data_IF_672947211067
#
_entry.id   IF_672947211067
#
_cell.length_a   1.000
_cell.length_b   1.000
_cell.length_c   1.000
_cell.angle_alpha   90.00
_cell.angle_beta   90.00
_cell.angle_gamma   90.00
#
_symmetry.space_group_name_H-M   'P 1'
#
loop_
_entity.id
_entity.type
_entity.pdbx_description
1 polymer ?
#
# COMPACT_ATOMS: atom_id res chain seq x y z
N UNK A 1 -4.05 -28.04 -8.42
CA UNK A 1 -5.51 -28.18 -7.76
C UNK A 1 -6.09 -26.89 -8.20
N UNK A 2 -7.21 -26.79 -9.01
CA UNK A 2 -7.75 -25.78 -9.24
C UNK A 2 -8.54 -25.48 -8.21
N UNK A 3 -8.03 -24.20 -7.40
CA UNK A 3 -9.15 -23.24 -6.46
C UNK A 3 -9.25 -22.00 -7.15
N UNK A 4 -10.74 -21.84 -7.29
CA UNK A 4 -11.25 -20.84 -8.12
C UNK A 4 -13.12 -21.12 -8.00
N UNK A 5 -14.21 -20.21 -7.31
CA UNK A 5 -15.59 -20.86 -7.83
C UNK A 5 -15.94 -20.75 -9.24
N UNK A 6 -16.16 -21.96 -9.68
CA UNK A 6 -16.44 -22.18 -11.35
C UNK A 6 -17.85 -21.96 -11.63
N UNK A 7 -18.18 -21.03 -12.82
CA UNK A 7 -19.94 -21.05 -12.95
C UNK A 7 -19.68 -21.94 -14.28
N UNK A 8 -20.69 -22.71 -14.52
CA UNK A 8 -20.65 -23.25 -15.87
C UNK A 8 -21.83 -22.56 -16.89
N UNK A 9 -22.19 -22.26 -17.69
CA UNK A 9 -23.06 -21.89 -18.44
C UNK A 9 -22.97 -22.66 -19.98
N UNK A 10 -24.43 -23.22 -20.01
CA UNK A 10 -24.98 -23.94 -21.02
C UNK A 10 -25.73 -22.84 -22.33
N UNK A 11 -25.66 -22.97 -23.06
CA UNK A 11 -26.35 -21.81 -23.94
C UNK A 11 -26.47 -22.39 -25.67
N UNK A 12 -27.56 -22.22 -26.45
CA UNK A 12 -27.75 -22.63 -27.71
C UNK A 12 -27.64 -21.43 -28.70
N UNK A 13 -27.34 -21.64 -29.61
CA UNK A 13 -27.18 -20.55 -30.42
C UNK A 13 -27.06 -21.01 -31.99
N UNK A 14 -27.88 -20.39 -33.11
CA UNK A 14 -28.12 -21.01 -34.42
C UNK A 14 -26.97 -19.72 -35.26
N UNK A 15 -26.37 -20.26 -35.76
CA UNK A 15 -25.40 -19.75 -36.58
C UNK A 15 -24.28 -18.51 -36.10
N UNK A 16 -23.83 -19.28 -34.90
CA UNK A 16 -22.69 -17.97 -34.73
C UNK A 16 -20.81 -18.41 -35.02
N UNK A 17 -20.34 -17.34 -35.77
CA UNK A 17 -19.22 -18.09 -35.95
C UNK A 17 -18.23 -17.50 -34.61
N UNK A 18 -18.35 -16.77 -33.66
CA UNK A 18 -18.09 -16.77 -32.21
C UNK A 18 -19.10 -15.83 -31.45
N UNK A 19 -18.77 -16.23 -29.48
CA UNK A 19 -19.43 -15.65 -28.46
C UNK A 19 -18.15 -15.01 -28.01
N UNK A 20 -18.88 -13.68 -27.65
CA UNK A 20 -17.85 -12.72 -25.98
C UNK A 20 -18.71 -12.85 -24.76
N UNK A 21 -18.31 -13.44 -23.86
CA UNK A 21 -19.02 -13.70 -21.86
C UNK A 21 -18.11 -12.24 -21.55
N UNK A 22 -19.07 -11.48 -20.90
CA UNK A 22 -18.62 -10.29 -20.22
C UNK A 22 -19.72 -10.56 -18.36
N UNK A 23 -18.49 -10.27 -17.81
CA UNK A 23 -19.37 -9.87 -16.43
C UNK A 23 -19.44 -8.19 -16.26
N UNK A 24 -21.18 -8.11 -15.98
CA UNK A 24 -21.44 -6.26 -15.66
C UNK A 24 -20.95 -5.98 -14.12
N UNK A 25 -20.80 -5.35 -13.41
CA UNK A 25 -21.50 -4.30 -12.46
C UNK A 25 -21.77 -3.17 -13.31
N UNK A 26 -23.36 -2.16 -13.22
CA UNK A 26 -23.55 -1.51 -13.52
C UNK A 26 -22.90 -1.01 -15.20
N UNK A 27 -21.98 -0.11 -14.97
CA UNK A 27 -21.27 0.44 -16.35
C UNK A 27 -20.45 -0.61 -16.69
N UNK A 28 -19.64 -1.09 -15.75
CA UNK A 28 -18.43 -1.92 -15.55
C UNK A 28 -18.40 -2.82 -16.38
N UNK A 29 -17.57 -3.43 -17.15
CA UNK A 29 -17.48 -4.62 -17.72
C UNK A 29 -15.91 -5.48 -17.72
N UNK A 30 -16.22 -6.98 -17.08
CA UNK A 30 -15.02 -7.48 -16.73
C UNK A 30 -15.02 -8.34 -17.92
N UNK A 31 -13.67 -8.78 -18.09
CA UNK A 31 -13.24 -9.88 -18.96
C UNK A 31 -13.06 -11.06 -18.13
N UNK A 32 -13.68 -12.04 -18.10
CA UNK A 32 -13.27 -13.09 -17.24
C UNK A 32 -12.55 -14.45 -18.45
N UNK A 33 -11.68 -15.19 -17.95
CA UNK A 33 -11.08 -16.14 -18.38
C UNK A 33 -12.50 -17.81 -18.44
N UNK A 34 -12.59 -17.60 -19.62
CA UNK A 34 -13.20 -18.76 -20.08
C UNK A 34 -12.66 -20.01 -20.93
N UNK A 35 -13.46 -20.94 -20.93
CA UNK A 35 -13.14 -22.50 -21.33
C UNK A 35 -14.31 -23.22 -22.01
N UNK A 36 -14.16 -23.02 -23.00
CA UNK A 36 -15.27 -24.23 -23.67
C UNK A 36 -14.91 -25.50 -23.48
N UNK A 37 -15.96 -26.10 -22.83
CA UNK A 37 -16.14 -27.51 -22.24
C UNK A 37 -16.26 -28.17 -23.42
N UNK A 38 -17.37 -28.01 -23.69
CA UNK A 38 -18.47 -28.86 -24.34
C UNK A 38 -19.08 -27.68 -25.81
N UNK A 39 -19.39 -28.70 -26.94
CA UNK A 39 -19.81 -28.33 -28.32
C UNK A 39 -20.60 -29.55 -28.86
N UNK A 40 -21.64 -29.30 -29.12
CA UNK A 40 -22.84 -30.09 -30.07
C UNK A 40 -23.77 -29.56 -31.05
N UNK A 41 -23.76 -29.65 -31.95
CA UNK A 41 -24.37 -28.74 -32.96
C UNK A 41 -24.05 -27.10 -32.66
N UNK A 42 -25.52 -26.87 -32.24
CA UNK A 42 -25.79 -25.25 -31.46
C UNK A 42 -25.71 -25.29 -30.16
N UNK A 43 -25.83 -26.16 -29.48
CA UNK A 43 -25.52 -26.38 -27.82
C UNK A 43 -23.66 -25.72 -27.68
N UNK A 44 -23.28 -25.25 -26.53
CA UNK A 44 -22.16 -24.46 -26.43
C UNK A 44 -22.26 -24.63 -24.70
N UNK A 45 -21.51 -25.44 -24.02
CA UNK A 45 -20.89 -25.14 -22.02
C UNK A 45 -19.91 -24.13 -22.38
N UNK A 46 -19.89 -23.38 -21.48
CA UNK A 46 -18.89 -22.41 -20.98
C UNK A 46 -18.52 -22.87 -19.60
N UNK A 47 -17.16 -22.75 -19.47
CA UNK A 47 -16.71 -22.38 -17.90
C UNK A 47 -15.88 -21.43 -17.83
N UNK A 48 -16.57 -20.64 -16.83
CA UNK A 48 -16.38 -19.34 -16.07
C UNK A 48 -15.07 -19.41 -14.85
N UNK A 49 -13.99 -18.92 -14.95
CA UNK A 49 -13.38 -19.16 -13.71
C UNK A 49 -13.54 -17.69 -13.18
N UNK A 50 -14.46 -17.58 -12.12
CA UNK A 50 -14.10 -16.51 -11.33
C UNK A 50 -13.08 -16.43 -10.07
N UNK A 51 -12.27 -16.23 -10.46
CA UNK A 51 -10.66 -15.69 -9.77
C UNK A 51 -10.37 -14.76 -10.42
N UNK A 52 -10.92 -13.77 -10.34
CA UNK A 52 -10.82 -12.13 -10.73
C UNK A 52 -10.31 -11.73 -9.38
N UNK A 53 -8.83 -11.54 -8.42
CA UNK A 53 -9.30 -10.87 -7.34
C UNK A 53 -9.68 -9.61 -6.84
N UNK A 54 -9.87 -8.76 -7.99
CA UNK A 54 -10.55 -7.48 -8.04
C UNK A 54 -12.30 -7.64 -8.05
N UNK A 55 -12.63 -8.56 -8.15
CA UNK A 55 -14.34 -8.37 -8.16
C UNK A 55 -14.80 -8.24 -6.78
N UNK A 56 -15.32 -7.07 -6.88
CA UNK A 56 -16.24 -6.66 -5.20
C UNK A 56 -17.54 -7.48 -5.00
N UNK A 57 -17.78 -7.56 -3.82
CA UNK A 57 -19.27 -8.12 -3.42
C UNK A 57 -20.25 -7.40 -4.42
N UNK A 58 -21.48 -7.98 -4.42
CA UNK A 58 -22.24 -7.14 -5.68
C UNK A 58 -23.14 -8.19 -6.39
N UNK A 59 -23.74 -7.25 -7.19
CA UNK A 59 -24.39 -8.24 -7.79
C UNK A 59 -24.00 -8.03 -9.14
N UNK A 60 -23.61 -9.21 -9.78
CA UNK A 60 -22.82 -8.64 -11.44
C UNK A 60 -24.34 -9.50 -12.46
N UNK A 61 -24.51 -8.57 -13.95
CA UNK A 61 -24.80 -9.27 -14.90
C UNK A 61 -23.99 -9.89 -16.13
N UNK A 62 -24.18 -11.23 -15.76
CA UNK A 62 -23.48 -11.99 -16.96
C UNK A 62 -24.06 -11.62 -18.74
N UNK A 63 -23.42 -11.25 -19.43
CA UNK A 63 -23.91 -10.52 -20.92
C UNK A 63 -22.78 -11.90 -21.39
N UNK A 64 -23.67 -12.25 -22.60
CA UNK A 64 -23.25 -13.19 -23.92
C UNK A 64 -23.56 -12.06 -24.77
N UNK A 65 -22.63 -11.65 -25.78
CA UNK A 65 -22.64 -11.03 -26.68
C UNK A 65 -22.20 -12.22 -27.85
N UNK A 66 -23.15 -12.77 -28.85
CA UNK A 66 -23.14 -13.60 -29.51
C UNK A 66 -22.93 -13.06 -31.08
N UNK A 67 -22.11 -12.87 -32.02
CA UNK A 67 -21.33 -12.74 -33.21
C UNK A 67 -22.13 -13.12 -34.42
N UNK A 68 -23.48 -12.99 -35.27
CA UNK A 68 -24.09 -12.97 -35.88
C UNK A 68 -23.99 -12.03 -37.20
N UNK A 69 -24.30 -12.08 -37.93
CA UNK A 69 -24.39 -11.06 -39.32
C UNK A 69 -25.49 -9.90 -38.48
N UNK A 70 -26.52 -10.04 -37.32
CA UNK A 70 -27.66 -9.11 -36.68
C UNK A 70 -27.01 -8.97 -35.58
N UNK A 71 -25.83 -8.04 -35.06
CA UNK A 71 -25.15 -7.89 -33.79
C UNK A 71 -26.35 -7.39 -33.12
N UNK A 72 -26.51 -8.27 -31.69
CA UNK A 72 -27.76 -8.43 -30.63
C UNK A 72 -26.68 -8.66 -29.25
N UNK A 73 -26.78 -7.62 -28.33
CA UNK A 73 -26.30 -7.90 -27.24
C UNK A 73 -27.46 -8.74 -26.56
N UNK A 74 -27.26 -9.69 -25.46
CA UNK A 74 -28.20 -10.23 -25.10
C UNK A 74 -27.69 -10.50 -23.53
N UNK A 75 -28.57 -9.95 -22.41
CA UNK A 75 -28.16 -9.82 -20.97
C UNK A 75 -28.77 -11.87 -20.07
N UNK A 76 -28.20 -12.80 -19.68
CA UNK A 76 -28.59 -13.95 -19.22
C UNK A 76 -28.99 -14.00 -18.01
N UNK A 77 -28.30 -13.76 -16.90
CA UNK A 77 -27.79 -14.26 -15.75
C UNK A 77 -27.44 -13.10 -14.75
N UNK A 78 -28.31 -12.48 -13.63
CA UNK A 78 -27.81 -11.93 -12.21
C UNK A 78 -26.86 -12.91 -11.74
N UNK A 79 -25.68 -12.98 -11.01
CA UNK A 79 -25.05 -13.80 -10.22
C UNK A 79 -24.87 -12.21 -9.01
N UNK A 80 -25.13 -12.99 -7.75
CA UNK A 80 -24.24 -12.76 -6.54
C UNK A 80 -23.33 -13.23 -6.02
N UNK A 81 -22.03 -12.14 -6.45
CA UNK A 81 -20.73 -12.34 -6.28
C UNK A 81 -20.50 -12.00 -4.17
N UNK A 82 -20.07 -13.14 -3.65
CA UNK A 82 -19.43 -12.59 -2.27
C UNK A 82 -18.25 -12.51 -2.21
N UNK A 83 -17.25 -11.81 -2.31
CA UNK A 83 -15.70 -11.53 -1.93
C UNK A 83 -16.06 -11.88 -0.32
N UNK A 84 -14.72 -12.78 -0.09
CA UNK A 84 -14.37 -12.82 1.06
C UNK A 84 -14.28 -11.65 2.01
N UNK A 85 -14.96 -10.94 2.99
CA UNK A 85 -15.09 -9.93 3.98
C UNK A 85 -13.55 -9.54 4.59
N UNK A 86 -13.05 -8.44 4.04
CA UNK A 86 -11.44 -8.35 4.13
C UNK A 86 -11.71 -8.23 5.75
N UNK A 87 -10.16 -9.52 6.20
CA UNK A 87 -9.98 -9.35 7.93
C UNK A 87 -8.78 -9.63 7.99
N UNK A 88 -8.28 -9.15 9.47
CA UNK A 88 -6.90 -9.23 9.57
C UNK A 88 -6.77 -10.65 9.80
N UNK A 89 -5.69 -11.29 9.67
CA UNK A 89 -5.15 -12.64 9.83
C UNK A 89 -3.96 -12.23 10.66
N UNK A 90 -3.47 -11.39 10.75
CA UNK A 90 -2.07 -11.44 11.35
C UNK A 90 -1.03 -10.49 10.79
N UNK A 91 0.44 -10.91 11.41
CA UNK A 91 1.49 -9.89 10.82
C UNK A 91 2.56 -10.80 10.72
N UNK A 92 3.07 -9.79 9.54
CA UNK A 92 4.50 -10.37 9.69
C UNK A 92 5.39 -9.54 10.11
N UNK A 93 6.52 -10.23 10.53
CA UNK A 93 7.88 -9.56 11.67
C UNK A 93 8.79 -9.61 11.51
N UNK A 94 9.54 -8.59 10.77
CA UNK A 94 11.19 -8.58 9.83
C UNK A 94 11.95 -8.53 10.88
N UNK A 95 12.70 -9.29 11.26
CA UNK A 95 13.96 -9.28 12.53
C UNK A 95 15.16 -8.92 11.77
N UNK A 96 16.30 -9.55 12.52
CA UNK A 96 17.66 -9.43 12.23
C UNK A 96 18.04 -10.79 11.03
N UNK A 97 17.79 -11.90 11.62
CA UNK A 97 18.13 -13.31 11.05
C UNK A 97 16.71 -13.81 10.72
N UNK A 98 15.58 -13.54 11.05
CA UNK A 98 14.15 -13.66 10.24
C UNK A 98 13.06 -13.01 9.80
N UNK A 99 12.62 -13.77 9.48
CA UNK A 99 10.70 -13.12 9.02
C UNK A 99 9.85 -14.52 9.53
N UNK A 100 9.52 -13.85 10.70
CA UNK A 100 7.73 -14.52 11.03
C UNK A 100 7.00 -13.88 10.46
N UNK A 101 5.76 -15.02 9.88
CA UNK A 101 4.85 -14.69 10.08
C UNK A 101 3.78 -15.06 11.47
N UNK A 102 3.24 -14.19 11.86
CA UNK A 102 1.85 -14.44 13.31
C UNK A 102 0.83 -14.44 12.54
N UNK A 103 -0.38 -15.56 12.88
CA UNK A 103 -1.27 -15.65 12.96
C UNK A 103 -2.30 -14.71 14.16
N UNK A 104 -3.43 -14.47 13.90
CA UNK A 104 -3.98 -13.78 15.08
C UNK A 104 -4.47 -14.73 16.23
N UNK A 105 -3.98 -16.03 15.93
CA UNK A 105 -4.01 -17.13 16.92
C UNK A 105 -2.67 -17.46 17.93
N UNK A 106 -1.72 -16.30 17.40
CA UNK A 106 -0.26 -16.07 17.86
C UNK A 106 0.48 -17.81 17.46
N UNK A 107 -0.14 -18.14 16.53
CA UNK A 107 0.63 -19.18 15.41
C UNK A 107 1.86 -18.74 14.54
N UNK A 108 3.42 -19.46 14.63
CA UNK A 108 4.29 -18.92 14.36
C UNK A 108 4.80 -19.49 13.17
N UNK A 109 5.30 -19.06 11.95
CA UNK A 109 6.11 -19.61 10.79
C UNK A 109 6.90 -18.36 10.76
N UNK A 110 8.50 -19.17 10.86
CA UNK A 110 9.81 -18.29 11.00
C UNK A 110 10.14 -18.82 9.49
N UNK A 111 10.67 -17.87 9.13
CA UNK A 111 11.67 -17.99 7.53
C UNK A 111 13.32 -17.54 8.10
N UNK A 112 14.19 -18.32 7.93
CA UNK A 112 15.36 -17.84 7.73
C UNK A 112 16.20 -16.97 7.02
N UNK A 113 16.75 -15.53 7.38
CA UNK A 113 17.19 -14.88 6.66
C UNK A 113 19.13 -14.97 6.46
N UNK A 114 19.01 -15.17 5.07
CA UNK A 114 20.59 -14.91 5.01
C UNK A 114 21.18 -13.61 4.98
N UNK A 115 20.79 -12.45 5.27
CA UNK A 115 21.49 -11.14 5.40
C UNK A 115 20.48 -10.44 5.95
N UNK A 116 20.59 -9.48 6.57
CA UNK A 116 19.76 -8.34 7.12
C UNK A 116 18.81 -7.84 6.52
N UNK A 117 17.71 -7.44 6.41
CA UNK A 117 16.74 -6.54 5.76
C UNK A 117 16.34 -5.27 6.79
N UNK A 118 15.90 -4.66 6.34
CA UNK A 118 15.71 -3.31 7.22
C UNK A 118 14.08 -2.94 6.95
N UNK A 119 13.25 -3.38 6.16
CA UNK A 119 12.17 -2.99 5.20
C UNK A 119 11.44 -4.31 4.90
N UNK A 120 10.37 -4.14 4.91
CA UNK A 120 9.23 -4.97 4.73
C UNK A 120 7.76 -4.64 4.17
N UNK A 121 7.23 -5.08 3.26
CA UNK A 121 5.57 -4.74 2.72
C UNK A 121 5.44 -5.93 2.57
N UNK A 122 3.48 -6.57 2.43
CA UNK A 122 3.12 -7.63 2.05
C UNK A 122 2.09 -7.07 1.41
N UNK A 123 2.25 -7.53 0.24
CA UNK A 123 0.80 -7.48 -0.88
C UNK A 123 0.19 -8.70 -0.78
N UNK A 124 -1.20 -9.00 0.53
CA UNK A 124 -1.85 -9.55 0.82
C UNK A 124 -2.81 -10.28 -0.65
N UNK A 125 -3.10 -8.94 -1.88
CA UNK A 125 -3.49 -9.72 -2.82
C UNK A 125 -3.03 -10.61 -3.79
N UNK A 126 -1.42 -10.15 -3.56
CA UNK A 126 -0.96 -10.85 -5.20
C UNK A 126 -0.48 -11.88 -3.92
N UNK A 127 -0.34 -11.87 -2.84
CA UNK A 127 0.70 -12.99 -2.11
C UNK A 127 2.19 -12.72 -1.85
N UNK A 128 2.37 -11.71 -1.59
CA UNK A 128 3.89 -11.19 -2.18
C UNK A 128 4.21 -10.64 -0.79
N UNK A 129 5.78 -11.25 -0.45
CA UNK A 129 6.60 -10.21 0.57
C UNK A 129 7.20 -9.53 -0.33
N UNK A 130 7.66 -8.29 -0.04
CA UNK A 130 8.84 -7.53 -0.78
C UNK A 130 10.01 -7.47 1.03
N UNK A 131 11.05 -7.40 0.85
CA UNK A 131 12.09 -7.16 1.47
C UNK A 131 12.86 -6.42 0.62
N UNK A 132 13.69 -5.18 1.51
CA UNK A 132 14.56 -4.22 1.28
C UNK A 132 15.61 -4.22 2.70
N UNK A 133 16.64 -4.11 1.68
CA UNK A 133 18.07 -3.70 2.94
C UNK A 133 18.77 -2.46 2.61
N UNK A 134 19.48 -1.64 4.05
CA UNK A 134 19.54 -0.62 3.57
C UNK A 134 20.72 -0.61 2.22
N UNK A 135 21.63 -1.13 2.60
CA UNK A 135 22.61 -1.37 1.66
C UNK A 135 22.61 -2.79 0.89
N UNK A 136 23.64 -3.16 0.54
CA UNK A 136 24.11 -4.25 -0.14
C UNK A 136 23.57 -5.32 -0.52
N UNK A 137 22.22 -5.59 0.01
CA UNK A 137 20.89 -6.38 -0.96
C UNK A 137 20.14 -6.14 -1.77
N UNK A 138 19.76 -6.38 -3.11
CA UNK A 138 18.66 -6.03 -4.14
C UNK A 138 17.50 -6.23 -3.19
N UNK A 139 16.33 -5.65 -4.01
CA UNK A 139 15.10 -5.48 -3.02
C UNK A 139 14.40 -7.34 -3.66
N UNK A 140 14.00 -7.84 -2.62
CA UNK A 140 13.85 -9.45 -2.92
C UNK A 140 12.45 -9.55 -2.96
N UNK A 141 11.74 -10.19 -3.76
CA UNK A 141 9.95 -10.34 -3.83
C UNK A 141 9.82 -11.52 -3.74
N UNK A 142 8.92 -12.29 -2.62
CA UNK A 142 9.06 -13.61 -2.71
C UNK A 142 7.23 -14.05 -2.72
N UNK A 143 7.36 -15.55 -2.96
CA UNK A 143 6.41 -15.30 -1.95
C UNK A 143 5.68 -15.78 -0.71
N UNK A 144 4.16 -15.25 -0.43
CA UNK A 144 3.77 -15.15 1.24
C UNK A 144 3.69 -16.61 1.79
N UNK A 145 3.24 -17.54 0.29
CA UNK A 145 3.09 -18.57 1.21
C UNK A 145 4.55 -20.03 1.86
N UNK A 146 5.06 -19.54 0.99
CA UNK A 146 6.53 -20.71 0.76
C UNK A 146 7.65 -19.85 0.90
N UNK A 147 7.71 -18.49 1.04
CA UNK A 147 8.80 -17.84 1.19
C UNK A 147 9.80 -17.77 -0.33
N UNK A 148 9.71 -18.46 -1.07
CA UNK A 148 9.71 -19.06 -2.73
C UNK A 148 10.30 -17.06 -3.29
N UNK A 149 11.72 -17.37 -3.60
CA UNK A 149 12.34 -16.10 -4.06
C UNK A 149 11.60 -15.96 -5.79
N UNK A 150 10.63 -14.77 -6.05
CA UNK A 150 10.62 -14.92 -7.35
C UNK A 150 11.40 -13.72 -8.63
N UNK A 151 11.81 -13.01 -7.78
CA UNK A 151 12.22 -11.64 -8.35
C UNK A 151 12.92 -10.94 -7.46
N UNK A 152 14.28 -10.27 -7.77
CA UNK A 152 15.34 -9.57 -7.11
C UNK A 152 15.43 -7.83 -8.13
N UNK A 153 14.97 -7.21 -7.63
CA UNK A 153 15.36 -5.64 -8.29
C UNK A 153 16.96 -5.42 -7.82
N UNK A 154 17.87 -5.04 -9.09
CA UNK A 154 19.14 -4.99 -8.83
C UNK A 154 19.72 -3.85 -8.05
N UNK A 155 20.85 -4.10 -7.42
CA UNK A 155 21.23 -2.66 -6.80
C UNK A 155 21.50 -1.88 -7.68
N UNK A 156 21.17 -0.05 -7.27
CA UNK A 156 21.51 0.84 -8.07
C UNK A 156 22.37 1.52 -7.37
N UNK A 157 23.18 1.21 -6.49
CA UNK A 157 24.44 1.98 -5.92
C UNK A 157 25.38 1.13 -5.52
N UNK A 158 26.47 1.12 -5.72
CA UNK A 158 27.72 0.48 -4.85
C UNK A 158 27.77 -0.39 -4.01
N UNK A 159 28.09 -1.69 -3.44
CA UNK A 159 28.08 -2.18 -2.16
C UNK A 159 27.94 -0.77 -1.44
N UNK A 160 27.82 -0.90 -0.18
CA UNK A 160 28.10 -0.06 1.08
C UNK A 160 26.77 1.06 1.38
N UNK A 161 26.37 1.41 -0.09
CA UNK A 161 26.06 2.52 0.20
C UNK A 161 24.01 2.11 -0.16
N UNK A 162 23.74 3.54 0.22
CA UNK A 162 21.97 2.80 0.09
C UNK A 162 21.24 2.76 -0.68
N UNK A 163 19.91 1.46 -1.22
CA UNK A 163 19.82 1.74 -2.55
C UNK A 163 18.11 2.20 -2.01
N UNK A 164 18.20 2.62 -1.44
CA UNK A 164 16.19 3.04 -1.27
C UNK A 164 16.12 4.14 -0.32
N UNK A 165 15.35 5.03 -0.44
CA UNK A 165 14.91 5.93 0.78
C UNK A 165 13.80 5.59 1.57
N UNK A 166 12.11 5.27 0.77
CA UNK A 166 11.04 4.56 1.15
C UNK A 166 10.59 3.62 0.68
N UNK A 167 9.78 2.27 1.13
CA UNK A 167 8.96 1.67 0.48
C UNK A 167 7.23 2.33 0.96
N UNK A 168 6.43 2.72 0.28
CA UNK A 168 5.16 2.96 0.36
C UNK A 168 4.54 2.32 -0.30
N UNK A 169 3.49 1.81 0.60
CA UNK A 169 2.28 0.86 0.30
C UNK A 169 0.76 1.33 -0.31
N UNK A 170 0.54 1.27 -1.47
CA UNK A 170 -1.02 1.40 -1.88
C UNK A 170 -1.93 0.34 -1.57
N UNK A 171 -3.06 0.08 -2.39
CA UNK A 171 -3.85 -0.62 -2.43
C UNK A 171 -3.27 -2.02 -3.48
N UNK A 172 -3.20 -1.61 -4.53
CA UNK A 172 -2.57 -2.52 -5.36
C UNK A 172 -1.48 -2.70 -5.31
N UNK A 173 -0.39 -2.07 -5.07
CA UNK A 173 1.20 -2.11 -5.05
C UNK A 173 2.11 -1.50 -4.25
N UNK A 174 3.16 -0.86 -4.67
CA UNK A 174 4.14 -0.49 -3.70
C UNK A 174 4.92 0.69 -4.43
N UNK A 175 5.11 1.49 -4.19
CA UNK A 175 6.29 2.76 -4.61
C UNK A 175 7.37 2.30 -4.00
N UNK A 176 8.48 2.18 -4.86
CA UNK A 176 9.65 2.52 -4.22
C UNK A 176 10.52 3.58 -4.82
N UNK A 177 10.90 4.71 -3.71
CA UNK A 177 12.38 5.60 -3.89
C UNK A 177 13.41 5.15 -3.71
N UNK A 178 14.08 5.33 -4.89
CA UNK A 178 15.67 4.93 -4.85
C UNK A 178 16.24 5.61 -4.70
N UNK A 179 17.59 5.83 -4.84
CA UNK A 179 18.63 6.69 -4.44
C UNK A 179 19.19 7.39 -5.63
N UNK A 180 19.15 6.38 -6.41
CA UNK A 180 19.77 6.86 -8.16
C UNK A 180 18.43 8.37 -8.52
N UNK A 181 17.20 8.21 -7.71
CA UNK A 181 16.49 9.54 -7.88
C UNK A 181 15.44 8.67 -8.93
N UNK A 182 15.55 8.11 -9.30
CA UNK A 182 14.04 6.91 -9.89
C UNK A 182 13.50 6.46 -9.01
N UNK A 183 11.87 6.84 -9.38
CA UNK A 183 10.89 6.33 -8.42
C UNK A 183 10.53 4.91 -9.24
N UNK A 184 10.13 3.48 -8.44
CA UNK A 184 9.22 2.55 -9.24
C UNK A 184 7.64 2.30 -8.42
N UNK A 185 7.23 1.84 -9.00
CA UNK A 185 5.66 1.46 -8.69
C UNK A 185 6.08 -0.34 -8.97
N UNK A 186 5.80 -0.89 -8.35
CA UNK A 186 5.58 -2.63 -8.00
C UNK A 186 4.07 -2.88 -7.65
N UNK A 187 3.61 -3.68 -8.72
CA UNK A 187 2.47 -4.79 -8.54
C UNK A 187 2.79 -5.66 -9.10
N UNK A 188 1.94 -6.77 -8.54
CA UNK A 188 2.15 -8.47 -8.91
C UNK A 188 3.81 -8.84 -8.88
N UNK A 189 4.47 -7.92 -8.12
CA UNK A 189 6.44 -8.59 -8.08
C UNK A 189 7.27 -7.68 -9.10
N UNK A 190 5.96 -7.29 -9.94
CA UNK A 190 7.39 -6.77 -11.18
C UNK A 190 7.00 -5.13 -11.06
N UNK A 191 8.01 -4.30 -11.83
CA UNK A 191 7.77 -2.65 -11.87
C UNK A 191 7.00 -2.49 -13.31
N UNK A 192 5.80 -1.85 -12.64
CA UNK A 192 4.99 -1.62 -13.53
C UNK A 192 5.17 -0.21 -14.46
N UNK A 193 5.63 0.65 -13.40
CA UNK A 193 6.01 1.82 -14.30
C UNK A 193 7.25 2.41 -13.39
N UNK A 194 8.11 3.33 -13.98
CA UNK A 194 9.03 4.13 -13.18
C UNK A 194 9.20 5.46 -13.95
N UNK A 195 9.78 6.13 -12.92
CA UNK A 195 9.71 7.54 -13.69
C UNK A 195 11.25 8.18 -13.16
N UNK A 196 12.15 8.88 -14.18
CA UNK A 196 13.48 9.17 -12.91
C UNK A 196 13.18 10.84 -12.74
N UNK A 197 13.20 11.39 -11.84
CA UNK A 197 13.59 12.52 -11.39
C UNK A 197 14.63 13.44 -12.16
N UNK A 198 14.46 14.68 -12.03
CA UNK A 198 16.00 15.53 -12.95
C UNK A 198 16.87 15.23 -12.25
N UNK A 199 18.01 15.53 -13.09
CA UNK A 199 19.33 14.90 -12.44
C UNK A 199 19.52 16.03 -10.82
N UNK A 200 20.15 14.59 -10.25
CA UNK A 200 20.70 15.15 -8.68
C UNK A 200 19.53 15.32 -7.63
N UNK A 201 18.05 15.28 -8.23
CA UNK A 201 17.12 15.34 -7.49
C UNK A 201 17.06 14.02 -6.95
N UNK A 202 16.63 13.97 -5.86
CA UNK A 202 15.50 12.38 -4.93
C UNK A 202 14.85 12.28 -4.50
N UNK A 203 13.87 11.66 -4.75
CA UNK A 203 12.57 11.37 -3.42
C UNK A 203 13.03 10.62 -2.66
N UNK A 204 12.90 11.43 -1.50
CA UNK A 204 13.12 10.92 -0.05
C UNK A 204 11.97 10.20 1.11
N UNK A 205 10.73 11.08 1.02
CA UNK A 205 9.69 10.94 1.56
C UNK A 205 8.31 10.54 0.59
N UNK A 206 7.75 10.14 1.16
CA UNK A 206 6.00 9.95 0.04
C UNK A 206 5.17 9.13 1.03
N UNK A 207 3.66 9.37 0.88
CA UNK A 207 2.67 8.64 1.06
C UNK A 207 1.60 8.58 0.14
N UNK A 208 0.79 7.72 0.12
CA UNK A 208 -0.50 7.34 -0.74
C UNK A 208 -1.54 8.31 -0.69
N UNK A 209 -2.26 9.29 -1.62
CA UNK A 209 -3.18 10.20 -1.37
C UNK A 209 -4.28 9.46 -2.98
N UNK A 210 -4.92 9.43 -2.33
CA UNK A 210 -6.38 8.81 -3.68
C UNK A 210 -5.46 7.85 -4.75
N UNK A 211 -4.64 7.43 -4.29
CA UNK A 211 -4.19 5.98 -5.14
C UNK A 211 -2.91 6.88 -5.34
N UNK A 212 -2.50 7.73 -5.86
CA UNK A 212 -1.43 8.45 -6.23
C UNK A 212 -0.37 8.61 -5.20
N UNK A 213 0.70 8.58 -5.85
CA UNK A 213 1.46 9.11 -5.17
C UNK A 213 1.96 10.48 -4.94
N UNK A 214 2.19 10.79 -3.54
CA UNK A 214 2.72 11.77 -2.78
C UNK A 214 4.47 12.16 -2.55
N UNK A 215 4.84 12.63 -2.90
CA UNK A 215 6.88 12.44 -2.74
C UNK A 215 7.37 14.00 -1.78
N UNK A 216 7.83 13.94 -0.81
CA UNK A 216 9.12 15.04 -1.22
C UNK A 216 10.44 14.73 -1.87
N UNK A 217 10.68 15.56 -2.64
CA UNK A 217 11.96 15.35 -3.08
C UNK A 217 13.12 16.61 -2.84
N UNK A 218 14.68 15.98 -3.24
CA UNK A 218 15.33 17.08 -2.81
C UNK A 218 16.92 17.21 -4.15
N UNK A 219 17.03 18.41 -3.76
CA UNK A 219 18.27 18.24 -4.62
C UNK A 219 19.49 17.62 -3.47
N UNK A 220 20.65 17.07 -4.90
CA UNK A 220 21.51 16.51 -4.29
C UNK A 220 22.41 16.50 -2.62
N UNK A 221 22.61 17.92 -2.85
CA UNK A 221 23.11 18.60 -0.90
C UNK A 221 21.63 18.47 -0.36
N UNK A 222 20.77 18.01 -0.22
CA UNK A 222 19.85 17.96 0.75
C UNK A 222 18.94 18.87 0.65
N UNK A 223 19.21 20.11 -0.22
CA UNK A 223 18.81 21.75 -0.16
C UNK A 223 17.60 21.86 -1.25
N UNK A 224 16.81 22.58 -0.57
CA UNK A 224 15.73 23.23 -1.64
C UNK A 224 14.19 21.74 -1.96
N UNK A 225 13.57 21.76 -0.84
CA UNK A 225 12.67 20.81 -0.83
C UNK A 225 11.73 20.69 -1.82
N UNK A 226 10.68 20.04 -2.23
CA UNK A 226 9.72 20.16 -3.18
C UNK A 226 8.51 19.13 -2.66
N UNK A 227 7.60 19.59 -2.36
CA UNK A 227 6.52 18.61 -2.05
C UNK A 227 5.89 18.44 -3.90
N UNK A 228 5.59 17.18 -4.37
CA UNK A 228 5.26 17.12 -5.73
C UNK A 228 4.13 15.58 -5.63
N UNK A 229 2.86 15.90 -6.34
CA UNK A 229 2.17 15.42 -6.78
C UNK A 229 1.92 14.31 -7.99
N UNK A 230 2.19 13.33 -8.09
CA UNK A 230 2.36 12.69 -9.28
C UNK A 230 1.17 11.73 -9.77
N UNK A 231 1.02 12.04 -11.21
CA UNK A 231 0.17 11.19 -11.61
C UNK A 231 -0.05 9.70 -11.92
N UNK A 232 -1.35 8.87 -11.75
CA UNK A 232 -1.69 7.57 -11.52
C UNK A 232 -0.65 6.91 -12.77
N UNK A 233 0.39 5.74 -12.06
CA UNK A 233 1.06 4.95 -12.79
C UNK A 233 2.25 5.77 -13.03
N UNK A 234 2.69 6.82 -11.66
CA UNK A 234 3.99 7.90 -11.76
C UNK A 234 4.33 8.65 -13.70
N UNK A 235 3.58 8.77 -14.69
CA UNK A 235 3.45 9.72 -15.95
C UNK A 235 3.77 11.04 -15.94
N UNK A 236 3.90 11.91 -14.65
CA UNK A 236 4.41 12.78 -14.59
C UNK A 236 4.19 13.28 -13.38
N UNK A 237 4.49 14.66 -13.23
CA UNK A 237 4.07 15.55 -11.88
C UNK A 237 3.30 16.28 -12.49
N UNK A 238 1.92 16.45 -11.93
CA UNK A 238 0.90 17.18 -12.18
C UNK A 238 0.82 18.48 -11.27
N UNK A 239 1.82 18.58 -10.16
CA UNK A 239 1.78 19.51 -9.54
C UNK A 239 2.95 20.02 -8.23
N UNK A 240 3.58 20.66 -7.55
CA UNK A 240 4.05 21.19 -7.04
C UNK A 240 4.42 21.75 -6.05
N UNK A 241 5.38 22.07 -4.93
CA UNK A 241 5.53 23.01 -4.37
C UNK A 241 6.80 22.79 -3.50
N UNK A 242 6.83 24.39 -3.21
CA UNK A 242 8.25 24.43 -2.55
C UNK A 242 8.13 24.27 -1.16
N UNK A 243 8.77 23.37 -0.70
CA UNK A 243 8.98 23.26 1.10
C UNK A 243 10.12 24.37 1.72
N UNK A 244 9.96 24.74 3.10
CA UNK A 244 10.58 25.45 3.54
C UNK A 244 11.05 24.23 4.70
N UNK A 245 12.02 24.66 5.55
CA UNK A 245 12.80 24.27 6.60
C UNK A 245 13.40 22.48 6.59
N UNK A 246 13.59 22.19 7.70
CA UNK A 246 13.83 20.41 7.55
C UNK A 246 13.66 19.28 7.54
N UNK A 247 13.65 18.38 7.95
CA UNK A 247 12.85 16.59 8.59
C UNK A 247 11.64 16.40 8.21
N UNK A 248 11.16 17.03 6.95
CA UNK A 248 10.00 16.69 6.61
C UNK A 248 9.56 15.29 6.77
N UNK A 249 8.29 15.06 7.24
CA UNK A 249 7.16 13.97 7.71
C UNK A 249 6.26 14.09 6.57
N UNK A 250 5.21 13.43 6.14
CA UNK A 250 4.19 13.43 5.33
C UNK A 250 3.38 12.33 5.10
N UNK A 251 2.22 12.94 5.40
CA UNK A 251 1.02 11.78 5.74
C UNK A 251 -0.24 12.38 4.72
N UNK A 252 -1.35 11.62 4.35
CA UNK A 252 -2.16 11.64 3.71
C UNK A 252 -3.52 12.18 4.84
N UNK A 253 -4.33 13.34 4.48
CA UNK A 253 -5.60 13.20 5.62
C UNK A 253 -6.64 12.95 4.82
N UNK A 254 -7.11 11.34 5.68
CA UNK A 254 -7.80 11.06 5.09
C UNK A 254 -9.35 11.57 4.68
N UNK A 255 -10.17 10.88 4.37
CA UNK A 255 -11.19 11.41 3.17
C UNK A 255 -11.06 12.74 2.62
N UNK A 256 -10.08 13.43 2.68
CA UNK A 256 -9.61 14.47 1.71
C UNK A 256 -8.99 14.36 0.71
N UNK A 257 -8.64 15.83 -0.29
CA UNK A 257 -7.57 15.70 -1.29
C UNK A 257 -6.24 16.60 -0.22
N UNK A 258 -5.79 16.47 0.70
CA UNK A 258 -4.97 17.13 1.21
C UNK A 258 -4.24 16.24 1.96
N UNK A 259 -2.58 16.48 2.10
CA UNK A 259 -1.52 15.96 2.39
C UNK A 259 -0.90 17.12 3.42
N UNK A 260 -0.67 16.31 4.84
CA UNK A 260 -0.33 16.95 6.14
C UNK A 260 1.18 16.92 5.41
N UNK A 261 1.85 17.79 6.16
CA UNK A 261 3.50 18.05 6.09
C UNK A 261 4.03 18.60 7.31
N UNK A 262 4.51 17.35 8.55
CA UNK A 262 4.96 17.94 9.32
C UNK A 262 6.48 18.72 9.14
N UNK A 263 7.48 19.79 9.49
CA UNK A 263 8.20 20.38 8.87
C UNK A 263 9.14 21.07 10.38
N UNK A 264 10.40 21.07 10.83
CA UNK A 264 11.22 21.58 11.37
C UNK A 264 12.20 22.81 11.15
N UNK A 265 11.54 23.93 11.69
CA UNK A 265 11.79 25.31 11.15
C UNK A 265 12.24 26.24 12.42
N UNK A 266 13.26 26.86 12.51
CA UNK A 266 13.94 27.60 13.63
C UNK A 266 12.90 26.55 15.05
N UNK A 267 14.04 25.39 15.00
CA UNK A 267 13.83 25.24 16.13
C UNK A 267 12.64 23.91 16.21
N UNK A 268 11.63 24.66 15.94
CA UNK A 268 10.44 24.22 16.28
C UNK A 268 9.39 23.36 15.43
N UNK A 269 8.63 22.51 15.46
CA UNK A 269 7.82 21.36 14.54
C UNK A 269 6.39 22.47 14.13
N UNK A 270 6.24 22.60 12.66
CA UNK A 270 5.49 23.14 11.94
C UNK A 270 4.78 22.24 11.18
N UNK A 271 3.47 22.21 11.39
CA UNK A 271 2.19 21.31 10.15
C UNK A 271 1.80 22.28 9.07
N UNK A 272 2.21 21.72 8.12
CA UNK A 272 1.64 22.73 6.94
C UNK A 272 0.72 21.50 5.92
N UNK A 273 -0.19 21.90 6.12
CA UNK A 273 -1.70 21.64 4.92
C UNK A 273 -1.93 21.94 3.58
N UNK A 274 -1.53 20.97 2.71
CA UNK A 274 -1.48 21.74 0.87
C UNK A 274 -3.08 20.22 0.26
N UNK A 275 -3.61 21.18 -0.15
CA UNK A 275 -4.70 20.56 -0.60
C UNK A 275 -4.77 20.82 -2.24
N UNK A 276 -4.64 19.66 -2.88
CA UNK A 276 -4.48 19.06 -4.32
C UNK A 276 -5.40 19.78 -5.55
N UNK A 277 -6.56 20.36 -4.83
CA UNK A 277 -7.53 20.46 -5.82
C UNK A 277 -7.31 21.92 -5.86
N UNK A 278 -7.72 22.73 -4.92
CA UNK A 278 -7.71 24.42 -4.96
C UNK A 278 -6.31 25.05 -4.64
N UNK A 279 -5.00 24.52 -4.77
CA UNK A 279 -3.79 24.73 -4.19
C UNK A 279 -3.41 25.30 -3.06
N UNK A 280 -4.11 25.68 -1.92
CA UNK A 280 -4.65 26.42 -0.54
C UNK A 280 -3.63 25.48 0.19
N UNK A 281 -2.91 26.75 0.92
CA UNK A 281 -2.13 26.35 1.85
C UNK A 281 -2.57 26.63 3.17
N UNK A 282 -2.03 25.93 4.33
CA UNK A 282 -2.72 26.12 5.74
C UNK A 282 -1.86 26.06 6.89
N UNK A 283 -1.33 26.78 7.33
CA UNK A 283 -0.28 26.58 8.68
C UNK A 283 -1.04 26.61 9.87
N UNK A 284 -0.62 25.56 10.60
CA UNK A 284 -0.77 25.01 11.65
C UNK A 284 0.34 24.80 12.44
N UNK A 285 0.67 25.58 13.75
CA UNK A 285 1.60 25.60 14.98
C UNK A 285 1.92 24.32 15.48
N UNK A 286 2.82 23.59 15.52
CA UNK A 286 2.83 22.12 16.62
C UNK A 286 4.49 22.54 17.57
N UNK A 287 3.41 23.47 18.59
CA UNK A 287 4.86 23.38 19.52
C UNK A 287 5.13 21.81 20.29
N UNK A 288 6.55 21.66 19.99
CA UNK A 288 7.42 21.25 20.62
C UNK A 288 8.81 21.23 20.32
N UNK A 289 9.28 22.04 21.11
CA UNK A 289 11.10 22.31 20.99
C UNK A 289 11.92 20.63 21.35
N UNK A 290 12.88 20.99 20.47
CA UNK A 290 13.82 19.99 20.56
C UNK A 290 14.07 18.38 20.31
N UNK A 291 13.11 17.58 19.86
CA UNK A 291 12.86 16.39 19.82
C UNK A 291 12.66 15.78 18.28
N UNK A 292 13.69 14.97 17.19
CA UNK A 292 13.74 14.43 16.57
C UNK A 292 12.68 13.44 16.30
N UNK A 293 11.43 13.50 15.53
CA UNK A 293 10.32 12.62 15.03
C UNK A 293 11.13 10.97 14.83
N UNK A 294 10.85 10.11 15.16
CA UNK A 294 10.36 8.36 15.26
C UNK A 294 9.68 7.59 14.00
N UNK A 295 8.50 8.55 13.98
CA UNK A 295 7.15 8.08 12.98
C UNK A 295 6.18 8.82 13.62
N UNK A 296 5.16 9.04 12.06
CA UNK A 296 3.82 9.18 12.17
C UNK A 296 2.74 9.05 11.52
N UNK A 297 1.58 8.71 11.82
CA UNK A 297 0.18 8.48 10.91
C UNK A 297 -0.71 9.47 11.66
N UNK A 298 -1.83 9.55 10.30
CA UNK A 298 -3.22 10.22 10.68
C UNK A 298 -4.16 8.77 10.93
N UNK A 299 -4.74 9.14 12.21
CA UNK A 299 -5.65 8.55 12.48
C UNK A 299 -7.51 9.14 12.33
N UNK A 300 -8.33 8.62 11.68
CA UNK A 300 -9.26 9.27 10.72
C UNK A 300 -8.60 10.82 10.02
N UNK A 301 -9.51 11.99 9.55
CA UNK A 301 -9.11 13.21 8.82
C UNK A 301 -8.44 13.89 9.27
N UNK A 302 -9.01 13.99 10.67
CA UNK A 302 -8.14 15.36 11.51
C UNK A 302 -7.44 14.87 12.80
N UNK A 303 -6.93 13.62 13.13
CA UNK A 303 -6.47 13.24 14.37
C UNK A 303 -4.98 12.90 14.01
N UNK A 304 -3.83 13.64 14.36
CA UNK A 304 -2.30 13.19 14.06
C UNK A 304 -1.99 12.04 15.43
N UNK A 305 -1.13 11.57 15.01
CA UNK A 305 -0.14 10.58 15.75
C UNK A 305 0.97 10.60 15.17
N UNK A 306 1.74 11.00 16.57
CA UNK A 306 3.67 11.26 16.13
C UNK A 306 3.98 10.39 17.30
N UNK A 307 5.70 9.97 16.84
CA UNK A 307 6.31 10.07 18.36
C UNK A 307 7.55 10.49 18.14
N UNK A 308 8.28 10.86 19.22
CA UNK A 308 9.64 11.40 19.47
C UNK A 308 10.63 9.90 19.78
N UNK A 309 11.51 10.00 20.54
CA UNK A 309 13.09 9.13 20.84
C UNK A 309 12.19 8.84 22.35
N UNK A 310 11.33 9.91 22.69
CA UNK A 310 10.92 10.20 24.25
C UNK A 310 9.57 9.47 24.35
N UNK A 311 8.34 10.02 23.72
CA UNK A 311 6.58 10.50 23.91
C UNK A 311 6.57 9.84 22.71
N UNK A 312 5.08 9.54 22.76
CA UNK A 312 3.91 9.30 21.87
C UNK A 312 2.88 10.82 22.41
N UNK A 313 3.17 11.52 21.34
CA UNK A 313 1.78 12.18 21.05
C UNK A 313 0.79 12.31 20.01
N UNK A 314 -0.61 12.76 20.47
CA UNK A 314 -1.71 13.18 19.53
C UNK A 314 -2.10 14.79 19.59
N UNK A 315 -2.14 14.87 18.17
CA UNK A 315 -1.83 16.11 18.02
C UNK A 315 -3.71 16.34 17.15
N UNK A 316 -4.55 17.27 17.39
CA UNK A 316 -5.41 17.80 15.98
C UNK A 316 -5.14 18.34 15.46
N UNK A 317 -5.12 18.32 14.10
CA UNK A 317 -4.60 18.54 12.41
C UNK A 317 -5.52 20.02 12.32
N UNK A 318 -6.57 20.06 12.53
CA UNK A 318 -7.50 21.81 12.20
C UNK A 318 -7.04 22.29 13.92
N UNK A 319 -7.14 23.49 13.93
CA UNK A 319 -7.44 24.18 14.95
C UNK A 319 -6.28 24.06 15.92
N UNK A 320 -6.14 25.15 17.11
CA UNK A 320 -4.57 25.63 18.03
C UNK A 320 -4.32 24.39 18.85
N UNK A 321 -4.95 23.45 18.76
CA UNK A 321 -4.49 22.07 19.73
C UNK A 321 -2.75 22.04 20.06
N UNK A 322 -2.59 22.11 21.45
CA UNK A 322 -1.20 22.01 21.51
C UNK A 322 -1.57 19.93 21.64
N UNK A 323 -0.44 19.31 21.27
CA UNK A 323 -0.17 18.00 21.31
C UNK A 323 -0.10 17.33 22.86
N UNK A 324 -0.60 16.55 22.91
CA UNK A 324 -0.53 15.81 24.09
C UNK A 324 0.18 14.46 24.50
N UNK A 325 1.12 14.49 24.72
CA UNK A 325 1.52 13.30 25.34
C UNK A 325 0.69 12.48 25.85
N UNK A 326 0.84 10.67 25.37
CA UNK A 326 -0.45 9.98 25.16
C UNK A 326 0.70 8.57 26.19
N UNK A 327 1.51 8.49 25.77
CA UNK A 327 2.55 7.23 26.00
C UNK A 327 4.09 7.52 25.78
N UNK A 328 4.83 6.74 27.07
CA UNK A 328 6.47 7.09 26.75
C UNK A 328 6.95 6.10 26.09
N UNK A 329 8.46 6.25 25.44
CA UNK A 329 9.22 5.75 24.54
C UNK A 329 8.73 5.76 23.26
N UNK A 330 10.04 5.44 22.86
CA UNK A 330 10.11 5.75 21.08
C UNK A 330 9.09 4.71 20.54
N UNK A 331 8.60 5.00 19.69
CA UNK A 331 7.31 4.48 18.94
C UNK A 331 7.46 4.39 17.14
N UNK A 332 7.59 3.38 16.37
CA UNK A 332 8.37 3.95 15.33
C UNK A 332 7.38 3.04 14.45
N UNK A 333 7.31 3.00 13.23
CA UNK A 333 6.46 1.85 12.12
C UNK A 333 5.24 1.82 12.25
N UNK A 334 4.54 2.83 12.18
CA UNK A 334 3.47 3.05 12.32
C UNK A 334 2.19 3.07 10.93
N UNK A 335 0.96 2.10 11.51
CA UNK A 335 0.47 1.68 10.18
C UNK A 335 -0.76 1.30 10.26
N UNK A 336 -2.18 1.70 9.43
CA UNK A 336 -3.29 1.80 10.21
C UNK A 336 -3.99 0.88 9.01
N UNK A 337 -4.44 0.18 10.10
CA UNK A 337 -5.55 -1.12 9.41
C UNK A 337 -6.48 -0.66 9.08
N UNK A 338 -6.63 -1.72 7.70
CA UNK A 338 -7.55 -1.27 6.13
C UNK A 338 -8.94 -2.34 6.91
N UNK A 339 -8.95 -2.86 7.85
CA UNK A 339 -10.38 -3.43 8.48
C UNK A 339 -10.93 -2.95 9.30
N UNK A 340 -10.27 -2.11 10.40
CA UNK A 340 -10.95 -1.84 11.76
C UNK A 340 -10.42 -0.18 11.79
N UNK A 341 -9.76 0.29 11.02
CA UNK A 341 -8.91 1.42 10.86
C UNK A 341 -8.56 1.86 12.47
N UNK A 342 -7.86 0.90 12.75
CA UNK A 342 -6.90 0.87 14.54
C UNK A 342 -5.47 1.06 13.53
N UNK A 343 -4.57 1.93 14.90
CA UNK A 343 -3.76 2.37 14.50
C UNK A 343 -2.72 0.94 15.15
N UNK A 344 -1.64 0.88 14.46
CA UNK A 344 -0.67 -0.29 14.73
C UNK A 344 0.78 0.68 14.41
N UNK A 345 1.74 0.37 16.08
CA UNK A 345 2.83 1.14 16.07
C UNK A 345 3.59 -0.03 16.88
N UNK A 346 4.72 0.35 16.20
CA UNK A 346 6.13 -0.73 17.30
C UNK A 346 6.99 -0.09 18.22
N UNK A 347 6.71 -0.80 19.16
CA UNK A 347 7.61 -0.24 20.25
C UNK A 347 9.29 -1.37 21.05
N UNK A 348 10.30 -1.09 20.67
CA UNK A 348 11.25 -1.97 20.96
C UNK A 348 10.92 -3.55 20.00
N UNK A 349 10.67 -4.39 20.21
CA UNK A 349 10.81 -6.06 19.33
C UNK A 349 8.80 -6.13 19.38
N UNK A 350 8.26 -5.65 19.54
CA UNK A 350 6.37 -5.55 20.27
C UNK A 350 5.77 -4.50 19.39
N UNK A 351 4.56 -5.07 18.43
CA UNK A 351 3.73 -4.14 18.01
C UNK A 351 2.59 -4.49 18.94
N UNK A 352 2.05 -3.14 19.22
CA UNK A 352 0.66 -2.89 19.88
C UNK A 352 0.11 -1.89 19.05
N UNK A 353 -1.55 -2.49 18.82
CA UNK A 353 -2.44 -1.63 18.12
C UNK A 353 -2.78 -0.34 19.48
N UNK A 354 -2.97 0.70 18.93
CA UNK A 354 -3.37 1.85 20.30
C UNK A 354 -4.89 2.15 19.87
N UNK A 355 -5.68 2.22 20.80
CA UNK A 355 -7.03 2.63 21.14
C UNK A 355 -7.58 3.52 21.52
N UNK A 356 -8.70 3.80 21.21
CA UNK A 356 -9.33 4.92 21.08
C UNK A 356 -8.72 5.89 22.78
N UNK A 357 -9.34 4.94 23.63
CA UNK A 357 -8.71 5.71 25.19
C UNK A 357 -7.59 5.89 25.25
N UNK A 358 -6.44 5.94 24.19
CA UNK A 358 -4.63 6.32 24.44
C UNK A 358 -4.00 4.72 24.58
N UNK A 359 -5.04 3.81 25.30
CA UNK A 359 -4.06 2.38 25.36
C UNK A 359 -3.67 1.48 24.54
N UNK A 360 -2.26 0.87 25.07
CA UNK A 360 -1.53 -0.02 24.43
C UNK A 360 -2.02 -1.40 24.40
N UNK A 361 -2.62 -2.26 23.45
CA UNK A 361 -2.47 -3.46 23.59
C UNK A 361 -1.45 -4.35 22.50
N UNK A 362 -1.51 -5.08 23.19
CA UNK A 362 -0.58 -5.93 22.44
C UNK A 362 -0.66 -6.62 21.51
N UNK A 363 -0.50 -6.81 20.47
CA UNK A 363 -0.36 -7.25 19.21
C UNK A 363 -0.27 -8.83 18.71
N UNK A 364 1.55 -7.99 18.62
CA UNK A 364 2.51 -9.28 17.96
C UNK A 364 3.70 -8.76 19.10
N UNK A 365 4.32 -9.65 18.69
CA UNK A 365 6.30 -9.44 19.13
C UNK A 365 6.74 -10.57 18.42
N UNK A 366 8.48 -10.08 18.91
CA UNK A 366 9.38 -11.05 17.59
C UNK A 366 10.43 -11.42 19.05
N UNK A 367 11.38 -12.72 18.66
CA UNK A 367 12.17 -12.93 20.35
C UNK A 367 13.31 -11.84 20.13
N UNK A 368 14.03 -11.66 18.83
CA UNK A 368 15.29 -10.91 18.34
C UNK A 368 14.66 -9.62 18.12
N UNK A 369 15.95 -8.70 17.61
CA UNK A 369 15.56 -7.01 17.58
C UNK A 369 14.42 -6.84 15.69
N UNK A 370 12.97 -6.39 16.63
CA UNK A 370 12.09 -5.90 15.47
C UNK A 370 12.57 -4.88 14.51
N UNK A 371 12.87 -5.20 13.03
CA UNK A 371 13.07 -4.24 12.19
C UNK A 371 11.83 -2.96 11.64
N UNK A 372 10.93 -4.21 11.33
CA UNK A 372 9.94 -3.64 10.22
C UNK A 372 8.81 -4.57 10.80
N UNK A 373 7.76 -4.37 10.22
CA UNK A 373 6.68 -4.88 10.06
C UNK A 373 5.34 -4.95 9.15
N UNK A 374 4.71 -5.54 8.97
CA UNK A 374 3.13 -5.33 8.25
C UNK A 374 2.31 -6.30 8.08
N UNK A 375 0.81 -5.56 8.19
CA UNK A 375 -0.10 -6.50 8.52
C UNK A 375 -0.61 -7.22 7.23
N UNK A 376 -0.94 -8.38 8.05
CA UNK A 376 -1.39 -9.70 7.12
C UNK A 376 -3.32 -9.67 6.77
N UNK A 377 -3.72 -9.63 5.75
CA UNK A 377 -5.00 -9.56 5.90
C UNK A 377 -5.33 -11.22 4.87
N UNK A 378 -6.66 -11.09 4.98
CA UNK A 378 -6.87 -12.73 3.34
C UNK A 378 -7.30 -12.11 2.37
N UNK A 379 -7.27 -13.14 1.68
CA UNK A 379 -7.41 -12.47 0.31
C UNK A 379 -9.07 -12.59 -0.18
#
# INVERSE_FOLDING_TARGET
MNFGDTLRLGFESSNSTSYKLSLLQGSRVFTLPQREVFREGNTVDLELVFNEPYLESGTYDLRLQVENADKGASTFSSLRYTGLALAQRGFALLGETSLELVDNNQNRISFPLARPFDALKVSSRDSLIYLAAFADEPVKVRRLKDFQLLRELPLVQAPGFRNYYQFIKSVEGLYLLRTDGDIDYLEEGAVQASTSLPAGRTARKGCVLNEKLVAVSYDQAGLNPQLEFYNSSLNGIFQSYPLSGSNHVIFPLQGNQDVGVLLRRNSKWELHIYNSASQNLSLEYIGNDQIPLAGSATIQSQLLMFSTDQELYRAFVFGSSIPIAIQSGAHKNFQLSRFDQGLYLQKANTVYRLNLDNNLQFAASKFDVLQDYDILYNK
#
